data_IF_302213581912
#
_entry.id   IF_302213581912
#
_cell.length_a   1.000
_cell.length_b   1.000
_cell.length_c   1.000
_cell.angle_alpha   90.00
_cell.angle_beta   90.00
_cell.angle_gamma   90.00
#
_symmetry.space_group_name_H-M   'P 1'
#
loop_
_entity.id
_entity.type
_entity.pdbx_description
1 polymer ?
#
# COMPACT_ATOMS: atom_id res chain seq x y z
N UNK A 1 -26.30 -9.61 31.53
CA UNK A 1 -25.44 -10.14 30.59
C UNK A 1 -24.66 -9.26 29.56
N UNK A 2 -23.89 -8.42 30.01
CA UNK A 2 -23.13 -7.72 28.80
C UNK A 2 -22.50 -8.59 27.27
N UNK A 3 -23.36 -8.43 26.15
CA UNK A 3 -23.11 -8.88 25.45
C UNK A 3 -21.24 -8.28 24.96
N UNK A 4 -20.39 -8.51 24.66
CA UNK A 4 -19.64 -8.26 23.99
C UNK A 4 -19.82 -7.96 22.48
N UNK A 5 -19.30 -6.93 21.85
CA UNK A 5 -19.39 -6.96 20.46
C UNK A 5 -18.08 -7.22 19.70
N UNK A 6 -17.45 -7.88 19.01
CA UNK A 6 -16.37 -8.25 18.79
C UNK A 6 -16.12 -7.25 17.97
N UNK A 7 -14.80 -6.65 17.98
CA UNK A 7 -14.11 -5.62 17.00
C UNK A 7 -13.60 -6.52 15.44
N UNK A 8 -14.54 -6.28 14.34
CA UNK A 8 -13.96 -7.05 13.27
C UNK A 8 -13.16 -8.45 13.70
N UNK A 9 -14.31 -9.77 13.70
CA UNK A 9 -13.65 -11.00 14.24
C UNK A 9 -13.32 -11.75 12.64
N UNK A 10 -11.99 -12.39 12.68
CA UNK A 10 -11.76 -13.27 11.05
C UNK A 10 -13.09 -14.05 10.92
N UNK A 11 -13.18 -14.18 9.68
CA UNK A 11 -14.16 -15.62 9.41
C UNK A 11 -13.35 -16.53 9.00
N UNK A 12 -12.95 -17.99 10.18
CA UNK A 12 -12.39 -19.00 9.37
C UNK A 12 -13.08 -20.28 9.20
N UNK A 13 -13.21 -20.69 8.03
CA UNK A 13 -13.39 -21.58 6.97
C UNK A 13 -12.80 -23.25 7.37
N UNK A 14 -13.92 -24.12 7.07
CA UNK A 14 -13.08 -25.50 6.86
C UNK A 14 -11.83 -25.18 6.32
N UNK A 15 -12.01 -24.89 5.22
CA UNK A 15 -10.97 -24.64 4.04
C UNK A 15 -9.41 -24.08 4.59
N UNK A 16 -9.30 -23.32 5.25
CA UNK A 16 -8.12 -22.74 6.16
C UNK A 16 -7.76 -23.84 6.93
N UNK A 17 -8.72 -24.81 7.52
CA UNK A 17 -7.62 -25.72 8.30
C UNK A 17 -6.90 -27.19 7.04
N UNK A 18 -7.50 -27.69 6.30
CA UNK A 18 -6.96 -28.23 5.34
C UNK A 18 -5.40 -27.82 4.96
N UNK A 19 -5.65 -26.48 4.53
CA UNK A 19 -4.42 -25.85 3.83
C UNK A 19 -3.20 -25.66 5.06
N UNK A 20 -3.87 -25.09 6.16
CA UNK A 20 -2.60 -25.24 7.25
C UNK A 20 -2.61 -26.32 7.66
N UNK A 21 -3.19 -27.63 7.35
CA UNK A 21 -2.26 -29.40 7.66
C UNK A 21 -1.56 -29.52 6.97
N UNK A 22 -1.93 -29.02 5.89
CA UNK A 22 -1.21 -30.11 4.06
C UNK A 22 0.07 -28.59 4.64
N UNK A 23 0.84 -27.61 5.16
CA UNK A 23 1.64 -26.51 4.83
C UNK A 23 2.32 -27.63 6.13
N UNK A 24 1.48 -27.71 7.56
CA UNK A 24 2.47 -28.25 8.64
C UNK A 24 3.21 -29.88 8.38
N UNK A 25 2.39 -30.40 7.61
CA UNK A 25 2.61 -31.76 7.01
C UNK A 25 3.62 -31.87 6.58
N UNK A 26 3.84 -30.98 5.22
CA UNK A 26 5.11 -30.66 4.25
C UNK A 26 6.18 -30.37 4.65
N UNK A 27 6.31 -30.04 5.99
CA UNK A 27 7.40 -29.81 6.71
C UNK A 27 7.90 -28.38 6.57
N UNK A 28 7.36 -27.89 5.40
CA UNK A 28 7.37 -26.54 4.63
C UNK A 28 7.12 -25.37 5.56
N UNK A 29 7.21 -24.73 6.57
CA UNK A 29 6.79 -23.30 7.37
C UNK A 29 7.16 -21.88 7.30
N UNK A 30 7.93 -22.07 6.43
CA UNK A 30 8.19 -20.81 5.96
C UNK A 30 8.04 -19.94 4.63
N UNK A 31 8.56 -19.26 3.92
CA UNK A 31 8.30 -18.83 2.53
C UNK A 31 8.85 -19.76 1.53
N UNK A 32 8.76 -19.81 0.57
CA UNK A 32 8.37 -21.40 0.26
C UNK A 32 7.15 -21.27 -1.20
N UNK A 33 7.00 -22.49 -1.48
CA UNK A 33 5.91 -22.76 -2.27
C UNK A 33 4.43 -22.44 -2.27
N UNK A 34 3.86 -22.01 -1.40
CA UNK A 34 2.27 -21.68 -0.93
C UNK A 34 2.91 -20.05 -0.96
N UNK A 35 3.82 -19.58 -0.54
CA UNK A 35 4.01 -18.52 -0.58
C UNK A 35 3.94 -17.46 -2.38
N UNK A 36 4.50 -18.12 -3.10
CA UNK A 36 4.73 -18.28 -4.44
C UNK A 36 3.35 -18.26 -5.14
N UNK A 37 2.68 -19.41 -4.80
CA UNK A 37 1.32 -19.29 -5.72
C UNK A 37 0.35 -18.17 -4.87
N UNK A 38 0.84 -17.67 -3.59
CA UNK A 38 -0.16 -16.85 -2.91
C UNK A 38 0.00 -15.37 -3.86
N UNK A 39 1.36 -15.00 -4.05
CA UNK A 39 1.90 -13.59 -4.61
C UNK A 39 1.42 -14.27 -6.36
N UNK A 40 1.59 -15.17 -6.84
CA UNK A 40 0.79 -15.74 -8.39
C UNK A 40 -0.71 -15.23 -8.31
N UNK A 41 -1.68 -16.47 -7.45
CA UNK A 41 -3.08 -15.47 -7.47
C UNK A 41 -3.50 -14.09 -6.89
N UNK A 42 -2.38 -13.21 -5.98
CA UNK A 42 -2.61 -11.64 -5.59
C UNK A 42 -2.46 -11.19 -7.28
N UNK A 43 -1.29 -10.90 -8.00
CA UNK A 43 -1.37 -10.32 -9.24
C UNK A 43 -2.32 -11.11 -10.03
N UNK A 44 -2.88 -12.19 -10.42
CA UNK A 44 -3.97 -12.48 -10.92
C UNK A 44 -5.15 -11.85 -10.76
N UNK A 45 -5.03 -11.75 -9.46
CA UNK A 45 -7.00 -10.97 -8.68
C UNK A 45 -6.62 -9.55 -8.85
N UNK A 46 -5.71 -9.17 -8.46
CA UNK A 46 -5.38 -7.63 -8.95
C UNK A 46 -5.11 -7.18 -10.57
N UNK A 47 -4.85 -8.16 -11.48
CA UNK A 47 -4.84 -8.11 -12.62
C UNK A 47 -3.41 -7.01 -13.25
N UNK A 48 -2.31 -7.16 -12.08
CA UNK A 48 -0.90 -6.24 -11.61
C UNK A 48 -0.33 -7.36 -11.94
N UNK A 49 1.05 -6.79 -11.91
CA UNK A 49 2.43 -7.01 -12.52
C UNK A 49 2.86 -8.15 -11.15
N UNK A 50 4.19 -8.15 -10.83
CA UNK A 50 5.04 -9.21 -9.85
C UNK A 50 4.39 -8.49 -8.50
N UNK A 51 3.98 -9.39 -7.52
CA UNK A 51 3.54 -8.98 -6.27
C UNK A 51 4.53 -9.95 -5.34
N UNK A 52 4.69 -9.47 -3.95
CA UNK A 52 5.87 -9.57 -3.34
C UNK A 52 5.23 -9.81 -1.66
N UNK A 53 4.83 -10.72 -0.96
CA UNK A 53 4.69 -11.02 0.05
C UNK A 53 5.20 -10.78 1.00
N UNK A 54 4.72 -9.91 2.35
CA UNK A 54 5.70 -9.71 3.13
C UNK A 54 5.19 -9.37 4.78
N UNK A 55 5.81 -9.09 5.45
CA UNK A 55 4.77 -9.68 7.28
C UNK A 55 3.99 -8.23 7.31
N UNK A 56 3.96 -7.53 6.63
CA UNK A 56 2.95 -6.07 6.69
C UNK A 56 2.93 -5.39 6.11
N UNK A 57 1.78 -4.79 5.82
CA UNK A 57 2.10 -3.50 4.57
C UNK A 57 2.94 -2.27 5.40
N UNK A 58 3.10 -2.15 6.78
CA UNK A 58 3.97 -0.86 7.04
C UNK A 58 5.37 -1.45 6.35
N UNK A 59 6.08 -2.77 6.96
CA UNK A 59 7.09 -3.07 5.95
C UNK A 59 7.24 -2.67 4.54
N UNK A 60 5.91 -2.83 3.65
CA UNK A 60 5.37 -3.01 1.93
C UNK A 60 6.03 -1.68 1.83
N UNK A 61 5.47 -0.58 2.74
CA UNK A 61 5.51 0.48 2.36
C UNK A 61 7.06 1.32 2.65
N UNK A 62 7.69 0.44 3.71
CA UNK A 62 8.96 1.20 4.36
C UNK A 62 9.97 0.32 2.97
N UNK A 63 9.89 -0.66 2.65
CA UNK A 63 10.68 -1.46 1.43
C UNK A 63 10.61 -0.69 0.40
N UNK A 64 9.25 -0.06 -0.25
CA UNK A 64 9.12 0.69 -1.34
C UNK A 64 9.85 2.03 -1.71
N UNK A 65 9.56 2.57 -0.18
CA UNK A 65 10.52 3.80 0.12
C UNK A 65 11.92 4.18 0.09
N UNK A 66 12.56 2.50 0.73
CA UNK A 66 13.99 2.51 0.40
C UNK A 66 14.47 1.85 -0.83
N UNK A 67 14.00 1.37 -1.38
CA UNK A 67 13.89 0.94 -3.01
C UNK A 67 14.20 2.30 -3.79
N UNK A 68 12.95 2.78 -3.63
CA UNK A 68 13.39 4.08 -4.45
C UNK A 68 14.38 5.10 -3.79
N UNK A 69 14.73 4.71 -3.29
CA UNK A 69 16.16 5.61 -2.85
C UNK A 69 15.56 7.11 -1.69
N UNK A 70 14.47 7.48 -1.58
CA UNK A 70 13.85 7.99 -0.56
C UNK A 70 14.55 8.34 0.55
N UNK A 71 15.06 9.47 1.30
CA UNK A 71 16.09 9.35 2.11
C UNK A 71 16.24 11.04 3.18
N UNK A 72 16.72 11.40 3.88
CA UNK A 72 16.94 13.21 4.35
C UNK A 72 17.28 13.83 3.51
N UNK A 73 16.56 14.98 3.47
CA UNK A 73 16.47 15.66 2.73
C UNK A 73 14.99 15.82 1.80
N UNK A 74 15.03 14.41 1.53
CA UNK A 74 13.53 14.01 0.45
C UNK A 74 12.15 14.31 1.36
N UNK A 75 11.04 14.75 0.69
CA UNK A 75 9.40 14.89 1.14
C UNK A 75 8.83 13.77 0.81
N UNK A 76 7.59 13.55 1.32
CA UNK A 76 7.01 12.23 0.71
C UNK A 76 5.34 12.54 1.55
N UNK A 77 4.46 13.03 0.23
CA UNK A 77 3.00 13.61 0.68
C UNK A 77 2.12 12.51 0.97
N UNK A 78 1.38 12.65 2.22
CA UNK A 78 0.77 11.71 2.96
C UNK A 78 -0.80 12.42 3.67
N UNK A 79 -1.97 11.95 3.14
CA UNK A 79 -2.99 12.57 3.61
C UNK A 79 -2.57 12.82 5.17
N UNK A 80 -3.22 14.15 6.03
CA UNK A 80 -3.40 13.76 7.55
C UNK A 80 -4.39 13.23 8.34
N UNK A 81 -5.42 12.26 7.56
CA UNK A 81 -6.29 11.42 8.12
C UNK A 81 -5.64 10.07 7.38
N UNK A 82 -5.05 9.48 8.40
CA UNK A 82 -4.33 7.97 8.14
C UNK A 82 -4.03 7.29 9.45
N UNK A 83 -3.67 5.72 9.14
CA UNK A 83 -2.95 5.01 10.29
C UNK A 83 -1.74 5.32 10.27
N UNK A 84 -0.97 5.80 11.77
CA UNK A 84 0.40 6.54 11.95
C UNK A 84 1.48 5.97 11.06
N UNK A 85 1.23 4.15 10.62
CA UNK A 85 2.32 3.53 9.92
C UNK A 85 2.42 4.12 8.55
N UNK A 86 1.78 5.23 7.49
CA UNK A 86 1.91 5.69 6.65
C UNK A 86 2.96 6.89 6.84
N UNK A 87 2.88 7.63 8.26
CA UNK A 87 3.79 8.54 8.04
C UNK A 87 5.09 7.77 9.42
N UNK A 88 5.29 7.13 9.76
CA UNK A 88 6.32 6.34 10.47
C UNK A 88 7.24 5.90 9.46
N UNK A 89 6.72 5.08 8.37
CA UNK A 89 7.54 4.37 7.51
C UNK A 89 8.55 5.49 6.31
N UNK A 90 7.89 7.03 6.55
CA UNK A 90 8.57 8.23 6.26
C UNK A 90 9.20 8.37 6.45
N UNK A 91 9.40 8.59 8.46
CA UNK A 91 10.33 9.19 9.59
C UNK A 91 11.60 7.94 9.61
N UNK A 92 11.01 6.60 9.33
CA UNK A 92 11.87 5.36 9.04
C UNK A 92 12.87 5.43 7.76
N UNK A 93 12.60 5.74 7.13
CA UNK A 93 13.31 6.47 6.30
C UNK A 93 14.42 7.84 6.28
N UNK A 94 14.12 8.63 7.33
CA UNK A 94 14.79 9.82 7.54
C UNK A 94 14.42 11.09 6.54
N UNK A 95 13.06 10.70 5.72
CA UNK A 95 12.54 11.53 4.86
C UNK A 95 11.40 12.69 5.90
N UNK A 96 10.87 13.53 5.03
CA UNK A 96 9.97 14.38 5.73
C UNK A 96 8.70 14.14 5.22
N UNK A 97 7.50 13.56 6.42
CA UNK A 97 5.91 13.54 5.77
C UNK A 97 5.48 14.97 5.43
N UNK A 98 5.05 15.32 4.71
CA UNK A 98 4.15 16.54 4.25
C UNK A 98 2.73 15.87 4.51
N UNK A 99 2.19 16.51 5.19
CA UNK A 99 0.89 15.84 5.53
C UNK A 99 -0.09 17.11 5.24
N UNK A 100 -0.99 16.47 3.98
CA UNK A 100 -2.24 17.66 3.30
C UNK A 100 -3.35 17.10 3.58
N UNK A 101 -4.30 18.01 3.84
CA UNK A 101 -5.96 17.39 4.39
C UNK A 101 -6.60 16.80 3.66
N UNK A 102 -7.41 16.06 3.56
CA UNK A 102 -8.54 15.19 3.43
C UNK A 102 -9.69 16.06 2.86
N UNK A 103 -10.30 15.45 1.69
CA UNK A 103 -11.55 15.80 1.39
C UNK A 103 -12.63 15.49 2.41
N UNK A 104 -13.78 16.37 2.70
CA UNK A 104 -14.78 16.08 3.55
C UNK A 104 -15.42 15.12 3.20
N UNK A 105 -15.58 14.87 1.97
CA UNK A 105 -16.71 14.25 1.60
C UNK A 105 -16.68 12.62 1.69
N UNK A 106 -14.99 11.89 1.51
CA UNK A 106 -14.54 10.48 1.52
C UNK A 106 -13.71 10.41 2.59
N UNK A 107 -13.30 11.49 3.22
CA UNK A 107 -11.90 11.36 4.33
C UNK A 107 -10.40 11.36 3.28
N UNK A 108 -10.38 11.04 1.87
CA UNK A 108 -9.54 10.36 0.89
C UNK A 108 -8.36 11.86 0.46
N UNK A 109 -7.40 11.55 -0.01
CA UNK A 109 -6.52 12.41 0.19
C UNK A 109 -6.67 13.84 -0.98
N UNK A 110 -6.55 15.25 -0.41
CA UNK A 110 -7.54 16.00 -1.56
C UNK A 110 -6.10 16.18 -2.94
N UNK A 111 -6.53 15.49 -3.99
CA UNK A 111 -6.00 16.23 -4.71
C UNK A 111 -5.45 17.52 -5.09
N UNK A 112 -6.29 18.75 -4.97
CA UNK A 112 -5.40 19.87 -4.94
C UNK A 112 -4.18 20.63 -3.56
N UNK A 113 -4.94 19.74 -2.36
CA UNK A 113 -3.83 19.62 -1.53
C UNK A 113 -2.40 19.19 -1.99
N UNK A 114 -2.40 18.09 -2.75
CA UNK A 114 -1.50 17.26 -2.92
C UNK A 114 -0.60 18.52 -4.14
N UNK A 115 -1.28 19.05 -4.80
CA UNK A 115 -0.63 20.13 -6.35
C UNK A 115 0.03 21.06 -5.37
N UNK A 116 -0.58 21.78 -4.63
CA UNK A 116 -0.25 23.00 -3.71
C UNK A 116 1.00 22.72 -2.91
N UNK A 117 1.19 21.21 -2.22
CA UNK A 117 2.50 20.70 -1.60
C UNK A 117 3.80 19.91 -2.00
N UNK A 118 3.56 20.01 -3.45
CA UNK A 118 4.52 19.39 -4.15
C UNK A 118 5.77 20.39 -4.31
N UNK A 119 6.90 19.78 -4.41
CA UNK A 119 8.00 21.05 -4.15
C UNK A 119 9.04 19.75 -4.90
N UNK A 120 10.27 20.53 -5.49
CA UNK A 120 11.43 19.85 -5.97
C UNK A 120 11.89 18.45 -4.94
N UNK A 121 11.69 18.45 -3.97
CA UNK A 121 12.09 17.54 -3.32
C UNK A 121 10.92 16.42 -2.83
N UNK A 122 9.92 16.68 -3.22
CA UNK A 122 8.66 15.49 -3.27
C UNK A 122 9.27 14.28 -3.96
N UNK A 123 9.57 13.35 -3.54
CA UNK A 123 9.67 11.86 -4.16
C UNK A 123 8.63 11.15 -4.20
N UNK A 124 7.78 10.91 -3.22
CA UNK A 124 6.63 10.03 -3.21
C UNK A 124 5.69 10.40 -3.00
N UNK A 125 4.02 10.30 -3.49
CA UNK A 125 3.15 10.45 -2.72
C UNK A 125 1.79 9.46 -2.43
N UNK A 126 1.73 9.01 -1.51
CA UNK A 126 1.30 8.18 -0.94
C UNK A 126 -0.46 8.22 -0.48
N UNK A 127 -1.12 7.98 -1.16
CA UNK A 127 -3.04 8.29 -0.97
C UNK A 127 -3.31 6.99 0.11
N UNK A 128 -4.07 7.17 0.71
CA UNK A 128 -4.50 5.69 1.31
C UNK A 128 -5.84 5.76 0.96
N UNK A 129 -6.40 4.55 0.69
CA UNK A 129 -7.54 4.43 0.31
C UNK A 129 -8.19 3.85 1.87
N UNK A 130 -9.04 4.56 2.57
CA UNK A 130 -9.46 5.20 3.99
C UNK A 130 -11.15 4.13 4.15
N UNK A 131 -10.89 3.22 4.84
CA UNK A 131 -12.37 2.52 4.76
C UNK A 131 -12.41 1.24 3.42
N UNK A 132 -11.75 1.26 2.59
CA UNK A 132 -11.77 0.33 1.72
C UNK A 132 -12.31 1.57 0.19
N UNK A 133 -12.47 2.94 0.33
CA UNK A 133 -12.72 3.73 -0.39
C UNK A 133 -11.61 4.11 -1.27
N UNK A 134 -11.63 4.00 -2.51
CA UNK A 134 -9.94 3.99 -3.43
C UNK A 134 -10.21 5.62 -3.52
N UNK A 135 -8.50 6.29 -3.48
CA UNK A 135 -8.15 7.64 -3.66
C UNK A 135 -8.74 7.90 -5.11
N UNK A 136 -8.83 9.04 -5.56
CA UNK A 136 -8.34 9.59 -7.05
C UNK A 136 -6.93 9.69 -7.70
N UNK A 137 -6.77 8.04 -8.13
CA UNK A 137 -5.44 7.70 -8.44
C UNK A 137 -5.36 8.10 -10.02
N UNK A 138 -6.36 8.07 -10.39
CA UNK A 138 -6.20 9.10 -11.91
C UNK A 138 -5.59 10.43 -11.72
N UNK A 139 -6.57 10.83 -11.14
CA UNK A 139 -5.94 12.59 -10.39
C UNK A 139 -4.21 12.18 -10.28
N UNK A 140 -4.04 11.96 -9.30
CA UNK A 140 -2.90 11.57 -8.69
C UNK A 140 -2.07 11.36 -9.83
N UNK A 141 -1.71 10.60 -10.58
CA UNK A 141 -1.29 9.62 -11.01
C UNK A 141 -0.81 10.94 -12.24
N UNK A 142 -1.86 11.42 -12.51
CA UNK A 142 -1.60 12.98 -13.79
C UNK A 142 -0.81 13.87 -12.75
N UNK A 143 -0.66 14.14 -11.85
CA UNK A 143 -0.23 15.55 -11.10
C UNK A 143 1.69 14.38 -11.29
N UNK A 144 1.39 13.08 -10.79
CA UNK A 144 3.07 12.67 -10.16
C UNK A 144 3.41 12.87 -11.89
N UNK A 145 3.09 12.54 -13.04
CA UNK A 145 3.68 12.82 -14.45
C UNK A 145 4.13 13.98 -14.72
N UNK A 146 3.08 14.78 -14.47
CA UNK A 146 2.65 16.01 -15.36
C UNK A 146 3.82 17.11 -14.57
N UNK A 147 4.35 16.99 -13.03
CA UNK A 147 5.14 17.68 -12.84
C UNK A 147 6.24 17.38 -12.94
N UNK A 148 7.15 18.45 -13.89
CA UNK A 148 8.37 19.25 -14.47
C UNK A 148 9.64 19.06 -13.22
N UNK A 149 9.56 19.33 -12.36
CA UNK A 149 10.10 20.33 -11.30
C UNK A 149 11.22 18.92 -10.82
N UNK A 150 10.59 17.86 -10.90
CA UNK A 150 11.03 16.29 -10.22
C UNK A 150 12.63 16.22 -10.19
N UNK A 151 13.19 16.59 -9.38
CA UNK A 151 14.73 15.86 -9.28
C UNK A 151 15.46 14.89 -8.97
N UNK A 152 15.64 13.93 -9.58
CA UNK A 152 16.27 12.43 -9.10
C UNK A 152 17.47 12.71 -8.53
N UNK A 153 17.63 11.61 -6.88
CA UNK A 153 18.33 11.92 -6.25
C UNK A 153 19.31 10.39 -6.49
N UNK A 154 18.86 9.11 -7.06
CA UNK A 154 18.90 8.03 -7.05
C UNK A 154 19.01 7.33 -8.94
N UNK A 155 19.68 6.05 -8.73
CA UNK A 155 19.45 5.70 -10.01
C UNK A 155 17.89 5.00 -10.56
N UNK A 156 17.34 4.96 -9.15
CA UNK A 156 16.13 4.30 -8.96
C UNK A 156 15.35 5.16 -9.49
N UNK A 157 15.16 6.49 -9.02
CA UNK A 157 14.24 7.70 -9.31
C UNK A 157 15.03 8.16 -11.20
N UNK A 158 16.20 7.91 -11.31
CA UNK A 158 16.26 8.75 -12.75
C UNK A 158 15.72 7.74 -13.92
N UNK A 159 16.12 6.58 -13.31
CA UNK A 159 15.55 5.49 -14.15
C UNK A 159 13.62 5.53 -14.09
N UNK A 160 12.97 5.77 -13.10
CA UNK A 160 11.45 6.00 -12.99
C UNK A 160 11.02 7.38 -13.58
N UNK A 161 12.00 8.43 -13.47
CA UNK A 161 11.71 9.75 -14.14
C UNK A 161 10.71 10.55 -13.55
N UNK A 162 9.88 10.31 -12.57
CA UNK A 162 8.98 10.92 -11.69
C UNK A 162 8.62 11.14 -10.37
N UNK A 163 7.78 11.52 -9.83
CA UNK A 163 7.44 11.07 -8.31
C UNK A 163 6.72 9.58 -8.28
N UNK A 164 7.20 8.97 -7.40
CA UNK A 164 6.27 7.69 -6.97
C UNK A 164 4.81 7.58 -6.91
N UNK A 165 4.18 6.82 -6.86
CA UNK A 165 2.72 6.86 -6.38
C UNK A 165 2.75 5.64 -5.50
N UNK A 166 2.92 5.34 -4.57
CA UNK A 166 2.81 3.93 -3.57
C UNK A 166 1.08 4.08 -2.97
N UNK A 167 0.20 2.93 -3.37
CA UNK A 167 -1.01 3.41 -2.67
C UNK A 167 -1.08 2.48 -1.01
N UNK A 168 -1.28 3.22 0.27
CA UNK A 168 -1.63 2.37 1.31
C UNK A 168 -2.64 1.89 1.31
N UNK A 169 -3.03 0.32 0.47
CA UNK A 169 -4.46 0.12 0.14
C UNK A 169 -4.39 -1.24 1.09
N UNK A 170 -4.01 -0.56 2.23
CA UNK A 170 -4.32 -1.59 3.66
C UNK A 170 -5.54 -2.03 3.83
N UNK A 171 -6.93 -1.11 3.40
CA UNK A 171 -8.15 -1.24 3.72
C UNK A 171 -8.58 -2.08 2.54
N UNK A 172 -8.51 -1.61 1.29
CA UNK A 172 -9.17 -1.76 0.39
C UNK A 172 -8.94 -2.99 -0.48
N UNK A 173 -8.22 -4.00 -0.10
CA UNK A 173 -8.44 -5.39 -0.72
C UNK A 173 -9.80 -5.95 -1.24
N UNK A 174 -9.59 -5.97 -2.57
CA UNK A 174 -10.95 -6.59 -2.77
C UNK A 174 -11.87 -5.20 -3.56
N UNK A 175 -11.91 -4.50 -3.11
CA UNK A 175 -12.46 -3.21 -4.09
C UNK A 175 -12.17 -2.70 -5.15
N UNK A 176 -13.24 -2.25 -5.67
CA UNK A 176 -13.16 -1.51 -7.18
C UNK A 176 -12.90 0.04 -7.66
N UNK A 177 -11.72 0.25 -8.27
CA UNK A 177 -11.34 1.68 -8.84
C UNK A 177 -12.05 1.33 -10.45
N UNK A 178 -12.95 2.35 -10.69
CA UNK A 178 -13.54 2.39 -12.15
C UNK A 178 -14.08 0.69 -12.64
N UNK A 179 -14.40 0.10 -11.75
CA UNK A 179 -14.50 -1.18 -12.10
C UNK A 179 -13.14 -2.42 -12.40
N UNK A 180 -12.45 -1.97 -11.76
CA UNK A 180 -10.90 -2.65 -11.80
C UNK A 180 -10.88 -2.92 -10.67
N UNK A 181 -10.29 -4.24 -10.03
CA UNK A 181 -9.56 -4.96 -8.97
C UNK A 181 -8.51 -3.58 -8.59
N UNK A 182 -8.53 -3.03 -7.52
CA UNK A 182 -7.49 -2.36 -6.20
C UNK A 182 -6.18 -2.79 -6.75
N UNK A 183 -4.92 -2.19 -7.35
CA UNK A 183 -3.81 -2.76 -6.87
C UNK A 183 -3.03 -2.96 -7.97
N UNK A 184 -3.67 -2.42 -9.24
CA UNK A 184 -2.76 -2.10 -10.45
C UNK A 184 -2.93 -0.48 -11.00
N UNK A 185 -3.62 0.53 -10.16
CA UNK A 185 -3.68 1.87 -10.37
C UNK A 185 -3.03 2.95 -10.50
N UNK A 186 -1.72 2.87 -9.73
CA UNK A 186 -0.65 3.31 -9.15
C UNK A 186 0.37 2.31 -9.84
N UNK A 187 1.68 3.16 -9.32
CA UNK A 187 3.30 2.53 -9.52
C UNK A 187 3.13 1.31 -8.83
N UNK A 188 2.76 1.39 -7.58
CA UNK A 188 2.58 0.58 -6.72
C UNK A 188 1.67 0.34 -5.50
N UNK A 189 0.88 -0.57 -4.73
CA UNK A 189 -0.09 -0.70 -4.36
C UNK A 189 0.25 -1.64 -2.99
N UNK A 190 0.30 -1.20 -1.37
CA UNK A 190 0.53 -2.08 -0.71
C UNK A 190 -0.48 -2.52 0.38
N UNK A 191 -1.07 -4.24 0.46
CA UNK A 191 -2.23 -4.50 0.88
C UNK A 191 -1.51 -5.10 2.59
N UNK A 192 -2.68 -4.58 3.49
CA UNK A 192 -2.36 -5.30 4.71
C UNK A 192 -3.60 -6.64 4.86
N UNK A 193 -3.01 -7.90 5.30
CA UNK A 193 -3.52 -8.89 5.65
C UNK A 193 -3.66 -9.24 7.21
N UNK A 194 -3.35 -8.62 8.23
CA UNK A 194 -3.47 -8.51 9.76
C UNK A 194 -5.01 -8.88 10.15
N UNK A 195 -4.95 -9.31 10.89
CA UNK A 195 -6.36 -10.47 11.11
C UNK A 195 -7.68 -9.09 11.62
N UNK A 196 -7.76 -8.19 11.22
CA UNK A 196 -8.72 -7.55 10.87
C UNK A 196 -9.02 -6.82 9.61
N UNK A 197 -7.92 -7.38 8.81
CA UNK A 197 -8.56 -6.91 7.44
C UNK A 197 -9.56 -7.65 6.89
N UNK A 198 -9.57 -7.24 5.41
CA UNK A 198 -10.61 -7.85 4.17
C UNK A 198 -10.00 -9.28 3.82
N UNK A 199 -8.68 -9.30 4.33
CA UNK A 199 -8.51 -11.08 4.02
C UNK A 199 -7.29 -10.74 5.06
N UNK A 200 -6.93 -11.97 5.65
CA UNK A 200 -6.45 -12.07 6.48
C UNK A 200 -5.33 -12.87 6.27
N UNK A 201 -3.97 -13.33 6.83
CA UNK A 201 -3.35 -14.59 6.95
C UNK A 201 -2.41 -14.21 8.14
N UNK A 202 -3.64 -13.94 9.27
CA UNK A 202 -3.35 -13.34 10.62
C UNK A 202 -2.25 -12.14 10.79
N UNK A 203 -1.27 -12.27 10.45
CA UNK A 203 0.13 -11.02 10.01
C UNK A 203 0.27 -11.37 8.58
N UNK A 204 0.34 -10.32 8.01
CA UNK A 204 1.24 -10.00 6.26
C UNK A 204 0.48 -8.98 5.85
N UNK A 205 1.29 -8.55 4.68
CA UNK A 205 1.05 -7.61 3.44
C UNK A 205 1.31 -8.43 2.17
N UNK A 206 0.91 -7.64 1.29
CA UNK A 206 1.54 -7.53 -0.09
C UNK A 206 2.45 -6.45 -0.69
N UNK A 207 3.24 -6.39 -1.57
CA UNK A 207 3.39 -5.15 -2.35
C UNK A 207 3.20 -5.39 -3.69
N UNK A 208 2.29 -4.90 -4.37
CA UNK A 208 1.94 -5.16 -6.20
C UNK A 208 2.87 -4.12 -6.49
N UNK A 209 3.35 -4.90 -7.40
CA UNK A 209 4.15 -3.59 -8.83
C UNK A 209 3.82 -3.39 -10.00
N UNK A 210 3.78 -2.46 -11.10
CA UNK A 210 2.87 -2.40 -11.93
C UNK A 210 3.77 -1.36 -12.91
#
# INVERSE_FOLDING_TARGET
LCTMIPFSPPRILPEMWEELKDTLESGWITTGPKTKQFEKELAAYCSAGPVLAVNSATAGMEMMLRWYGVGAGDEVIIPAYTYCATANVVMHVGATPVMVDTREDDFNIDVEKIKAAITPRTKVIVPVDIAGMASDYEAIMHLAKDYDGFTPSTPEQEQHGRILVLTDAAHSFGGLYKGNRIGSQTDAAVFSFHAVKNLTTAEGGAIVLN
#
